data_IF_345580505819
#
_entry.id   IF_345580505819
#
_cell.length_a   1.000
_cell.length_b   1.000
_cell.length_c   1.000
_cell.angle_alpha   90.00
_cell.angle_beta   90.00
_cell.angle_gamma   90.00
#
_symmetry.space_group_name_H-M   'P 1'
#
loop_
_entity.id
_entity.type
_entity.pdbx_description
1 polymer ?
#
# COMPACT_ATOMS: atom_id res chain seq x y z
N UNK A 1 -7.08 -8.68 -10.91
CA UNK A 1 -5.82 -8.89 -10.67
C UNK A 1 -5.41 -9.74 -9.43
N UNK A 2 -4.13 -10.26 -8.96
CA UNK A 2 -4.10 -11.41 -8.01
C UNK A 2 -3.92 -10.39 -6.52
N UNK A 3 -5.02 -10.78 -5.85
CA UNK A 3 -4.60 -9.79 -4.26
C UNK A 3 -3.06 -10.39 -3.59
N UNK A 4 -2.27 -9.63 -3.75
CA UNK A 4 -0.63 -10.03 -3.25
C UNK A 4 -0.72 -9.79 -1.33
N UNK A 5 -0.87 -11.24 -1.11
CA UNK A 5 -1.22 -11.60 0.44
C UNK A 5 0.39 -11.67 0.98
N UNK A 6 0.94 -10.58 1.89
CA UNK A 6 2.18 -10.83 2.38
C UNK A 6 1.60 -11.91 3.77
N UNK A 7 3.22 -11.74 4.18
CA UNK A 7 3.00 -12.79 5.37
C UNK A 7 3.65 -11.45 6.81
N UNK A 8 3.11 -11.89 7.44
CA UNK A 8 3.43 -11.19 9.02
C UNK A 8 5.20 -10.80 9.29
N UNK A 9 5.74 -10.45 9.59
CA UNK A 9 6.83 -9.88 10.34
C UNK A 9 6.76 -10.63 11.31
N UNK A 10 5.67 -10.19 11.95
CA UNK A 10 5.56 -11.02 13.61
C UNK A 10 4.21 -11.85 14.05
N UNK A 11 3.99 -12.72 13.65
CA UNK A 11 2.31 -13.43 13.48
C UNK A 11 1.97 -13.16 15.00
N UNK A 12 2.87 -13.22 15.87
CA UNK A 12 2.10 -13.18 17.99
C UNK A 12 1.82 -11.65 18.05
N UNK A 13 2.57 -11.05 17.72
CA UNK A 13 2.19 -9.32 17.17
C UNK A 13 0.93 -9.08 16.45
N UNK A 14 0.95 -9.52 15.51
CA UNK A 14 -0.12 -9.40 14.55
C UNK A 14 -1.53 -10.13 15.66
N UNK A 15 -1.24 -11.30 15.55
CA UNK A 15 -2.77 -11.89 16.52
C UNK A 15 -3.23 -10.73 17.92
N UNK A 16 -2.08 -10.18 18.20
CA UNK A 16 -2.47 -9.19 19.34
C UNK A 16 -3.03 -8.24 19.23
N UNK A 17 -2.85 -7.30 18.16
CA UNK A 17 -3.55 -6.92 17.25
C UNK A 17 -4.78 -6.60 16.95
N UNK A 18 -4.67 -7.79 16.35
CA UNK A 18 -6.37 -8.48 15.53
C UNK A 18 -6.85 -8.76 17.17
N UNK A 19 -6.88 -9.20 17.99
CA UNK A 19 -7.67 -9.50 19.20
C UNK A 19 -7.72 -7.72 20.01
N UNK A 20 -7.04 -7.21 20.08
CA UNK A 20 -7.32 -5.92 20.78
C UNK A 20 -8.60 -5.40 19.72
N UNK A 21 -8.38 -4.80 18.58
CA UNK A 21 -9.29 -4.80 17.68
C UNK A 21 -10.37 -5.21 17.91
N UNK A 22 -10.56 -6.25 17.91
CA UNK A 22 -11.81 -7.48 18.19
C UNK A 22 -12.51 -6.77 19.56
N UNK A 23 -11.78 -6.56 20.52
CA UNK A 23 -12.54 -6.71 22.22
C UNK A 23 -12.66 -5.03 21.86
N UNK A 24 -12.07 -3.97 21.12
CA UNK A 24 -13.13 -3.04 21.10
C UNK A 24 -13.87 -2.56 19.68
N UNK A 25 -14.26 -3.67 19.09
CA UNK A 25 -15.51 -3.95 17.97
C UNK A 25 -14.96 -3.27 16.76
N UNK A 26 -13.28 -2.78 16.60
CA UNK A 26 -12.73 -2.19 15.35
C UNK A 26 -12.36 -3.28 14.15
N UNK A 27 -13.04 -4.56 14.21
CA UNK A 27 -13.07 -5.62 13.41
C UNK A 27 -14.39 -5.32 12.79
N UNK A 28 -14.30 -5.77 10.89
CA UNK A 28 -15.10 -6.65 10.97
C UNK A 28 -15.08 -8.15 10.11
N UNK A 29 -15.42 -9.18 10.10
CA UNK A 29 -15.61 -10.40 10.06
C UNK A 29 -16.48 -10.60 8.66
N UNK A 30 -16.32 -11.26 7.39
CA UNK A 30 -16.71 -11.71 6.95
C UNK A 30 -16.11 -12.84 5.82
N UNK A 31 -16.49 -13.47 5.57
CA UNK A 31 -16.29 -14.91 4.14
C UNK A 31 -14.77 -15.40 5.05
N UNK A 32 -13.71 -15.42 4.23
CA UNK A 32 -12.21 -15.77 4.55
C UNK A 32 -11.55 -14.25 4.60
N UNK A 33 -12.45 -13.44 5.05
CA UNK A 33 -11.85 -11.91 5.28
C UNK A 33 -11.72 -11.17 6.69
N UNK A 34 -10.70 -10.53 7.32
CA UNK A 34 -11.06 -9.73 8.47
C UNK A 34 -10.70 -8.33 8.36
N UNK A 35 -10.99 -7.69 8.42
CA UNK A 35 -10.95 -6.03 8.10
C UNK A 35 -11.06 -5.22 9.37
N UNK A 36 -9.97 -4.69 9.14
CA UNK A 36 -9.46 -3.33 10.50
C UNK A 36 -10.27 -2.17 9.77
N UNK A 37 -11.87 -2.36 10.14
CA UNK A 37 -12.71 -0.68 10.18
C UNK A 37 -11.86 -0.26 10.69
N UNK A 38 -10.89 0.50 11.44
CA UNK A 38 -10.17 1.58 12.18
C UNK A 38 -9.46 2.22 11.09
N UNK A 39 -8.58 1.15 10.65
CA UNK A 39 -7.31 2.13 9.96
C UNK A 39 -7.94 2.53 8.06
N UNK A 40 -8.82 1.35 7.86
CA UNK A 40 -9.24 1.65 6.53
C UNK A 40 -10.34 2.50 6.39
N UNK A 41 -10.97 3.09 7.76
CA UNK A 41 -12.29 4.12 7.15
C UNK A 41 -11.87 5.29 7.90
N UNK A 42 -10.60 5.48 8.49
CA UNK A 42 -9.71 6.65 9.43
C UNK A 42 -8.91 6.92 9.19
N UNK A 43 -7.86 6.29 8.48
CA UNK A 43 -6.62 6.88 7.58
C UNK A 43 -6.83 7.75 6.31
N UNK A 44 -6.01 8.70 6.43
CA UNK A 44 -6.52 9.43 5.12
C UNK A 44 -5.24 9.22 4.48
N UNK A 45 -5.14 9.08 3.19
CA UNK A 45 -3.90 8.74 2.40
C UNK A 45 -3.71 9.95 0.93
N UNK A 46 -2.54 10.20 1.07
CA UNK A 46 -1.77 10.88 -0.41
C UNK A 46 -0.94 10.66 -0.37
N UNK A 47 -0.68 10.13 -1.68
CA UNK A 47 0.78 10.14 -2.39
C UNK A 47 1.81 10.97 -2.48
N UNK A 48 2.31 11.62 -1.46
CA UNK A 48 3.61 12.55 -0.96
C UNK A 48 4.79 11.89 -1.08
N UNK A 49 5.59 11.49 -1.60
CA UNK A 49 6.80 11.10 -1.30
C UNK A 49 7.83 12.25 -0.50
N UNK A 50 7.43 13.60 -0.71
CA UNK A 50 8.37 14.15 0.04
C UNK A 50 8.01 14.31 1.61
N UNK A 51 6.71 13.76 1.27
CA UNK A 51 6.15 14.32 3.35
C UNK A 51 6.80 13.04 3.59
N UNK A 52 7.44 12.21 3.27
CA UNK A 52 8.29 11.03 4.40
C UNK A 52 9.31 10.25 3.44
N UNK A 53 10.17 10.62 2.73
CA UNK A 53 11.69 10.77 2.48
C UNK A 53 12.21 11.47 3.33
N UNK A 54 13.12 10.50 4.24
CA UNK A 54 14.21 10.90 4.46
C UNK A 54 15.75 10.43 4.41
N UNK A 55 16.84 11.21 4.52
CA UNK A 55 17.80 11.08 4.22
C UNK A 55 18.53 10.36 5.42
N UNK A 56 19.39 9.25 5.94
CA UNK A 56 20.25 8.77 6.75
C UNK A 56 21.28 8.28 6.36
N UNK A 57 22.42 8.75 6.37
CA UNK A 57 23.77 8.99 6.44
C UNK A 57 23.70 9.33 5.01
N UNK A 58 24.05 8.76 3.66
CA UNK A 58 24.38 8.12 2.22
C UNK A 58 23.38 7.50 1.81
N UNK A 59 22.24 6.96 2.50
CA UNK A 59 21.09 6.14 1.72
C UNK A 59 19.59 7.03 2.42
N UNK A 60 18.45 6.81 1.23
CA UNK A 60 17.18 7.83 1.20
C UNK A 60 16.70 6.47 1.94
N UNK A 61 15.54 6.49 3.02
CA UNK A 61 14.79 6.04 3.61
C UNK A 61 13.13 6.55 3.88
N UNK A 62 12.33 5.88 4.36
CA UNK A 62 11.04 6.91 4.70
C UNK A 62 10.06 6.27 4.17
N UNK A 63 9.77 5.76 2.86
CA UNK A 63 8.79 5.80 1.66
C UNK A 63 8.49 4.41 1.35
N UNK A 64 7.71 4.53 1.02
CA UNK A 64 7.22 2.84 0.27
C UNK A 64 8.20 2.31 -0.90
N UNK A 65 8.77 3.82 -1.51
CA UNK A 65 9.52 3.39 -3.08
C UNK A 65 11.12 3.37 -2.17
N UNK A 66 11.37 3.28 -0.95
CA UNK A 66 12.85 2.96 -0.55
C UNK A 66 12.85 1.96 0.49
N UNK A 67 11.47 1.35 1.49
CA UNK A 67 11.51 0.67 2.57
C UNK A 67 10.60 -0.88 2.08
N UNK A 68 10.20 -0.25 1.19
CA UNK A 68 9.46 -1.91 0.67
C UNK A 68 10.01 -2.60 -0.55
N UNK A 69 9.79 -4.17 -0.24
CA UNK A 69 9.85 -5.16 -1.73
C UNK A 69 8.70 -4.82 -2.21
N UNK A 70 8.90 -4.37 -3.45
CA UNK A 70 7.83 -4.43 -4.69
C UNK A 70 7.77 -5.78 -5.01
N UNK A 71 7.03 -6.25 -4.71
CA UNK A 71 6.62 -7.58 -5.33
C UNK A 71 5.94 -7.75 -6.31
N UNK A 72 6.50 -8.41 -7.51
CA UNK A 72 6.38 -8.56 -9.04
C UNK A 72 5.47 -9.76 -9.86
N UNK A 73 4.43 -10.07 -10.17
CA UNK A 73 4.35 -11.61 -10.85
C UNK A 73 4.97 -11.39 -12.61
N UNK A 74 4.95 -12.56 -12.68
CA UNK A 74 5.98 -12.75 -13.73
C UNK A 74 5.05 -11.81 -15.21
N UNK A 75 3.86 -11.89 -15.21
CA UNK A 75 3.18 -11.18 -16.20
C UNK A 75 3.89 -9.40 -16.34
N UNK A 76 3.69 -8.62 -14.82
CA UNK A 76 3.92 -7.84 -14.33
C UNK A 76 5.55 -7.08 -14.91
N UNK A 77 6.34 -7.95 -14.42
CA UNK A 77 8.05 -8.50 -15.28
C UNK A 77 7.70 -8.16 -16.66
N UNK A 78 7.36 -9.21 -17.21
CA UNK A 78 6.79 -8.75 -18.81
C UNK A 78 6.71 -7.60 -18.87
N UNK A 79 5.96 -6.81 -18.62
CA UNK A 79 5.39 -5.43 -19.14
C UNK A 79 6.20 -4.33 -18.71
N UNK A 80 6.63 -4.54 -17.54
CA UNK A 80 8.11 -3.73 -17.14
C UNK A 80 9.27 -3.58 -18.16
N UNK A 81 9.96 -5.17 -18.59
CA UNK A 81 10.80 -5.43 -19.37
C UNK A 81 10.63 -4.57 -21.01
N UNK A 82 9.16 -4.68 -21.23
CA UNK A 82 8.55 -3.78 -22.32
C UNK A 82 8.45 -2.30 -22.25
N UNK A 83 8.43 -2.15 -21.21
CA UNK A 83 8.09 -0.74 -21.22
C UNK A 83 9.91 -0.25 -20.99
N UNK A 84 10.51 -0.49 -20.46
CA UNK A 84 11.75 0.05 -20.47
C UNK A 84 12.64 -0.50 -21.64
N UNK A 85 12.33 -1.30 -22.70
CA UNK A 85 13.01 -1.16 -23.93
C UNK A 85 11.91 -0.21 -24.95
N UNK A 86 10.61 -0.33 -24.54
CA UNK A 86 9.95 0.64 -25.54
C UNK A 86 10.53 2.10 -25.02
N UNK A 87 11.11 2.68 -23.88
CA UNK A 87 11.12 3.94 -24.13
C UNK A 87 13.43 3.99 -23.69
N UNK A 88 13.70 2.62 -24.01
CA UNK A 88 15.31 2.86 -24.24
C UNK A 88 16.37 3.80 -24.12
N UNK A 89 15.79 5.05 -25.15
CA UNK A 89 16.59 6.00 -25.86
C UNK A 89 16.41 6.87 -24.36
N UNK A 90 14.74 7.08 -23.83
CA UNK A 90 14.83 8.25 -22.59
C UNK A 90 15.65 7.41 -21.62
N UNK A 91 15.68 6.05 -21.10
CA UNK A 91 15.90 5.31 -20.50
C UNK A 91 18.02 5.56 -20.14
N UNK A 92 18.21 5.46 -21.46
CA UNK A 92 19.59 5.69 -21.89
C UNK A 92 20.19 7.30 -21.47
N UNK A 93 19.52 7.96 -21.95
CA UNK A 93 19.85 9.49 -21.91
C UNK A 93 19.73 9.80 -20.54
N UNK A 94 18.93 9.58 -19.49
CA UNK A 94 18.48 10.37 -18.50
C UNK A 94 18.35 9.70 -17.28
N UNK A 95 18.38 8.48 -17.48
CA UNK A 95 17.81 7.55 -16.31
C UNK A 95 19.11 6.00 -16.73
N UNK A 96 20.31 5.90 -16.81
CA UNK A 96 21.20 5.19 -17.38
C UNK A 96 21.35 3.85 -16.67
N UNK A 97 21.41 4.10 -15.30
CA UNK A 97 21.32 2.91 -14.32
C UNK A 97 20.22 2.13 -14.84
N UNK A 98 18.91 2.21 -15.16
CA UNK A 98 17.86 1.14 -15.51
C UNK A 98 18.18 0.33 -16.41
N UNK A 99 19.10 0.32 -17.56
CA UNK A 99 19.90 0.11 -18.03
C UNK A 99 21.22 -0.79 -17.74
N UNK A 100 22.04 0.01 -17.02
CA UNK A 100 23.39 -0.35 -16.70
C UNK A 100 22.98 -1.60 -14.96
N UNK A 101 22.28 -1.20 -14.81
CA UNK A 101 22.03 -2.28 -13.47
C UNK A 101 20.86 -3.32 -13.36
N UNK A 102 20.95 -3.72 -12.57
CA UNK A 102 19.80 -5.02 -12.48
C UNK A 102 18.67 -4.85 -11.76
N UNK A 103 17.29 -4.23 -12.73
CA UNK A 103 16.39 -3.91 -11.92
C UNK A 103 15.66 -4.91 -11.44
N UNK A 104 15.63 -5.70 -11.66
CA UNK A 104 14.43 -7.21 -11.31
C UNK A 104 15.19 -8.08 -10.37
N UNK A 105 15.17 -8.42 -9.13
CA UNK A 105 15.42 -9.86 -8.14
C UNK A 105 14.86 -11.09 -7.88
N UNK A 106 15.39 -11.90 -8.11
CA UNK A 106 14.28 -13.23 -7.51
C UNK A 106 15.42 -13.63 -6.48
N UNK A 107 14.36 -14.52 -5.55
CA UNK A 107 14.57 -15.06 -4.43
C UNK A 107 13.48 -16.25 -4.47
N UNK A 108 13.77 -17.16 -3.07
CA UNK A 108 12.66 -18.28 -2.79
C UNK A 108 11.21 -17.70 -2.73
N UNK A 109 10.97 -16.32 -2.78
CA UNK A 109 9.85 -15.59 -2.26
C UNK A 109 8.85 -15.52 -3.60
N UNK A 110 9.69 -14.83 -4.38
CA UNK A 110 10.03 -14.44 -5.44
C UNK A 110 10.15 -13.31 -6.58
N UNK A 111 9.76 -12.48 -7.33
CA UNK A 111 10.66 -11.59 -8.15
C UNK A 111 10.28 -10.27 -7.63
N UNK A 112 11.05 -9.44 -7.40
CA UNK A 112 10.72 -7.87 -6.72
C UNK A 112 11.75 -6.77 -7.58
N UNK A 113 10.79 -6.06 -7.78
CA UNK A 113 12.09 -4.05 -8.19
C UNK A 113 13.43 -3.86 -7.00
N UNK A 114 14.64 -3.79 -7.63
CA UNK A 114 15.86 -3.69 -7.02
C UNK A 114 15.69 -2.37 -6.55
N UNK A 115 16.24 -1.99 -5.41
CA UNK A 115 16.78 -0.80 -4.61
C UNK A 115 17.95 -0.58 -5.47
N UNK A 116 18.33 0.90 -5.69
CA UNK A 116 19.65 1.35 -6.36
C UNK A 116 20.86 1.43 -4.65
N UNK A 117 21.88 1.75 -5.10
CA UNK A 117 22.51 1.78 -3.66
C UNK A 117 22.50 2.76 -2.92
N UNK A 118 21.76 4.07 -3.16
CA UNK A 118 20.99 5.12 -2.38
C UNK A 118 19.57 4.76 -1.49
N UNK A 119 19.34 3.69 -1.53
CA UNK A 119 17.82 3.05 -0.87
C UNK A 119 17.05 3.20 -2.07
N UNK A 120 17.16 3.93 -2.95
CA UNK A 120 15.52 4.15 -4.31
C UNK A 120 15.37 3.23 -4.73
N UNK A 121 14.14 2.94 -4.97
CA UNK A 121 13.47 1.71 -6.00
C UNK A 121 14.57 2.14 -7.50
N UNK A 122 14.49 1.04 -8.12
CA UNK A 122 15.29 1.30 -9.64
C UNK A 122 14.50 2.42 -10.36
N UNK A 123 13.61 2.01 -10.32
CA UNK A 123 12.61 2.88 -11.63
C UNK A 123 12.23 3.62 -11.06
N UNK A 124 12.84 5.13 -9.83
CA UNK A 124 12.57 6.11 -9.75
C UNK A 124 14.02 7.29 -9.78
N UNK A 125 13.45 8.21 -9.32
CA UNK A 125 14.42 9.36 -9.45
C UNK A 125 14.46 10.31 -8.40
N UNK A 126 15.28 11.02 -7.81
CA UNK A 126 14.99 12.05 -6.74
C UNK A 126 15.08 13.68 -7.62
N UNK A 127 13.93 14.69 -6.87
CA UNK A 127 14.12 15.43 -7.83
C UNK A 127 13.82 16.27 -6.32
N UNK A 128 14.76 17.16 -5.81
CA UNK A 128 14.70 17.98 -4.60
C UNK A 128 14.59 16.99 -3.28
N UNK A 129 13.13 17.26 -2.78
CA UNK A 129 12.82 16.29 -1.92
C UNK A 129 11.82 15.45 -2.07
N UNK A 130 11.51 14.77 -3.19
CA UNK A 130 10.60 14.06 -3.92
C UNK A 130 11.10 12.85 -4.70
N UNK A 131 10.68 11.57 -4.17
CA UNK A 131 11.34 10.59 -5.39
C UNK A 131 10.26 9.91 -6.03
N UNK A 132 10.29 10.17 -7.34
CA UNK A 132 9.45 10.48 -8.61
C UNK A 132 8.80 9.20 -8.92
N UNK A 133 8.62 8.48 -9.40
CA UNK A 133 8.18 7.11 -10.35
C UNK A 133 8.17 7.04 -11.41
N UNK A 134 9.33 6.62 -12.42
CA UNK A 134 9.36 6.85 -13.68
C UNK A 134 8.69 6.40 -14.63
N UNK A 135 8.04 5.10 -14.26
CA UNK A 135 6.59 4.89 -14.91
C UNK A 135 5.51 5.83 -14.91
N UNK A 136 5.41 6.38 -13.80
CA UNK A 136 4.72 7.36 -13.65
C UNK A 136 4.92 8.71 -14.73
N UNK A 137 5.99 9.19 -14.46
CA UNK A 137 6.48 10.38 -15.49
C UNK A 137 6.94 10.06 -16.87
N UNK A 138 7.10 8.94 -17.08
CA UNK A 138 7.23 8.69 -18.84
C UNK A 138 6.31 8.25 -19.27
N UNK A 139 5.32 8.00 -18.86
CA UNK A 139 3.83 7.63 -18.94
C UNK A 139 2.72 9.16 -19.59
N UNK A 140 3.18 9.59 -18.09
CA UNK A 140 2.44 11.39 -18.27
C UNK A 140 3.12 11.51 -19.54
N UNK A 141 4.50 12.10 -19.86
CA UNK A 141 5.09 12.34 -20.56
C UNK A 141 4.50 12.11 -22.20
N UNK A 142 4.27 11.07 -22.45
CA UNK A 142 3.94 9.92 -23.14
C UNK A 142 2.43 9.74 -24.01
N UNK A 143 1.60 9.95 -22.84
CA UNK A 143 -0.03 10.04 -22.63
C UNK A 143 -0.40 8.86 -22.52
N UNK A 144 0.70 7.42 -22.06
CA UNK A 144 0.44 6.16 -21.60
C UNK A 144 -0.45 5.86 -20.79
N UNK A 145 -1.20 4.96 -20.43
CA UNK A 145 -1.66 4.35 -19.32
C UNK A 145 -1.30 4.06 -18.50
N UNK A 146 -0.82 4.51 -17.15
CA UNK A 146 -0.19 3.87 -15.92
C UNK A 146 -0.43 2.66 -15.54
N UNK A 147 -1.63 2.61 -15.73
CA UNK A 147 -2.15 1.05 -15.30
C UNK A 147 -1.42 -0.14 -16.18
N UNK A 148 -1.54 -0.21 -17.12
CA UNK A 148 -1.01 -1.10 -18.16
C UNK A 148 0.74 -1.44 -17.47
N UNK A 149 1.34 -0.27 -16.78
CA UNK A 149 2.58 -1.02 -16.85
C UNK A 149 3.16 -1.18 -15.28
N UNK A 150 2.47 0.22 -14.75
CA UNK A 150 2.83 0.09 -12.90
C UNK A 150 1.89 -1.13 -12.39
N UNK A 151 3.48 -1.91 -11.39
CA UNK A 151 2.84 -2.41 -10.67
C UNK A 151 1.80 -2.74 -9.53
N UNK A 152 1.23 -3.81 -9.36
CA UNK A 152 0.18 -3.59 -8.53
C UNK A 152 0.56 -2.99 -7.34
N UNK A 153 1.06 -3.74 -6.46
CA UNK A 153 2.07 -3.24 -5.38
C UNK A 153 2.20 -1.72 -4.81
N UNK A 154 2.64 -1.03 -6.08
CA UNK A 154 2.29 -0.18 -6.37
C UNK A 154 1.32 0.96 -6.18
N UNK A 155 0.03 0.41 -6.22
CA UNK A 155 -1.06 1.43 -6.09
C UNK A 155 -2.06 0.64 -4.93
N UNK A 156 -1.64 -0.07 -4.55
CA UNK A 156 -2.00 -0.87 -3.30
C UNK A 156 -1.72 -0.35 -1.95
N UNK A 157 -0.28 0.63 -2.33
CA UNK A 157 0.01 1.61 -0.62
C UNK A 157 -1.20 2.58 -0.69
N UNK A 158 -1.43 2.73 0.57
CA UNK A 158 -0.97 2.01 1.96
C UNK A 158 -1.96 0.63 2.31
N UNK A 159 -2.36 0.20 1.72
CA UNK A 159 -3.37 -1.39 2.00
C UNK A 159 -2.71 -2.67 1.42
N UNK A 160 -2.74 -3.45 2.82
CA UNK A 160 -2.20 -4.42 3.05
C UNK A 160 -2.77 -5.50 3.13
N UNK A 161 -2.96 -6.53 2.22
CA UNK A 161 -3.31 -8.00 2.78
C UNK A 161 -2.34 -8.86 3.06
N UNK A 162 -2.65 -9.34 4.34
CA UNK A 162 -1.81 -10.30 5.16
C UNK A 162 -2.74 -11.39 5.29
N UNK A 163 -2.06 -12.83 5.14
CA UNK A 163 -2.25 -13.93 5.55
C UNK A 163 -2.21 -14.39 7.03
N UNK A 164 -3.45 -14.93 7.73
CA UNK A 164 -3.89 -15.06 9.22
C UNK A 164 -4.85 -16.41 9.25
N UNK A 165 -3.97 -17.47 10.06
CA UNK A 165 -4.44 -18.42 9.95
C UNK A 165 -4.95 -19.17 8.42
N UNK A 166 -6.16 -19.25 8.29
CA UNK A 166 -7.29 -19.75 7.30
C UNK A 166 -7.62 -18.30 6.66
N UNK A 167 -7.81 -17.37 7.34
CA UNK A 167 -8.34 -15.65 7.10
C UNK A 167 -7.28 -14.77 6.13
N UNK A 168 -8.41 -13.55 5.51
CA UNK A 168 -7.04 -12.48 4.95
C UNK A 168 -7.15 -11.83 5.88
N UNK A 169 -6.49 -11.24 6.72
CA UNK A 169 -6.85 -9.93 7.56
C UNK A 169 -6.36 -8.48 6.46
N UNK A 170 -7.29 -7.36 6.36
CA UNK A 170 -6.96 -6.79 5.39
C UNK A 170 -7.09 -5.24 6.17
N UNK A 171 -5.95 -3.80 5.91
CA UNK A 171 -5.89 -2.95 6.70
C UNK A 171 -5.14 -1.99 6.18
N UNK A 172 -4.65 -1.16 6.41
CA UNK A 172 -4.22 0.29 5.69
C UNK A 172 -3.11 0.59 6.68
N UNK A 173 -2.01 0.58 5.83
CA UNK A 173 -0.90 0.86 6.81
C UNK A 173 -0.57 2.40 7.45
N UNK A 174 -0.20 2.43 8.20
CA UNK A 174 -0.58 3.57 9.66
C UNK A 174 0.00 3.69 10.49
N UNK A 175 0.49 5.25 11.00
CA UNK A 175 0.87 4.88 12.30
C UNK A 175 0.67 4.08 13.71
N UNK A 176 -0.48 3.84 13.57
CA UNK A 176 -1.05 3.15 14.62
C UNK A 176 -0.80 1.72 14.47
N UNK A 177 -0.34 0.95 13.45
CA UNK A 177 -0.75 -0.16 13.20
C UNK A 177 0.70 -0.79 12.40
N UNK A 178 1.87 -0.01 11.76
CA UNK A 178 2.76 -0.22 10.65
C UNK A 178 3.89 -1.08 11.53
N UNK A 179 4.06 -1.34 12.73
CA UNK A 179 4.63 -1.91 13.35
C UNK A 179 4.59 -3.40 13.73
N UNK A 180 3.18 -3.85 13.35
CA UNK A 180 2.80 -5.01 13.74
C UNK A 180 2.20 -5.87 12.40
N UNK A 181 2.72 -4.75 10.86
CA UNK A 181 2.59 -5.35 9.79
C UNK A 181 3.85 -6.31 9.07
N UNK A 182 3.50 -7.13 7.74
CA UNK A 182 5.04 -7.50 7.04
C UNK A 182 5.26 -6.08 6.07
N UNK A 183 5.17 -4.64 6.17
CA UNK A 183 6.25 -4.19 5.68
C UNK A 183 5.90 -2.70 6.55
N UNK A 184 6.83 -1.97 7.11
CA UNK A 184 6.94 -0.78 7.90
C UNK A 184 7.71 0.03 7.08
N UNK A 185 7.09 1.55 6.95
CA UNK A 185 8.50 2.64 6.77
C UNK A 185 8.54 3.40 8.21
N UNK A 186 9.63 4.13 8.15
CA UNK A 186 9.93 4.62 9.41
C UNK A 186 9.54 6.05 9.35
N UNK A 187 8.69 6.81 7.94
CA UNK A 187 8.16 7.68 8.08
C UNK A 187 7.03 7.39 7.37
N UNK A 188 5.80 7.56 8.35
CA UNK A 188 4.43 7.49 7.50
C UNK A 188 3.71 9.04 7.22
N UNK A 189 4.34 9.71 6.85
CA UNK A 189 3.57 11.20 6.70
C UNK A 189 3.07 11.22 5.87
N UNK A 190 2.68 10.64 4.47
CA UNK A 190 2.18 10.17 3.40
C UNK A 190 0.60 9.52 3.94
N UNK A 191 0.89 8.92 4.99
CA UNK A 191 -0.08 8.57 5.65
C UNK A 191 -0.62 9.24 7.09
N UNK A 192 -0.79 10.48 7.40
CA UNK A 192 -0.76 11.42 8.25
C UNK A 192 -2.18 11.95 8.64
N UNK A 193 -2.99 11.47 9.62
CA UNK A 193 -4.15 12.28 9.78
C UNK A 193 -5.50 11.88 10.89
N UNK A 194 -5.93 12.78 11.27
CA UNK A 194 -7.50 12.50 12.16
C UNK A 194 -8.47 12.63 11.25
N UNK A 195 -9.30 11.25 11.37
CA UNK A 195 -10.96 11.83 10.84
C UNK A 195 -11.37 12.68 9.53
N UNK A 196 -11.49 12.22 8.48
CA UNK A 196 -12.53 12.56 7.59
C UNK A 196 -12.96 10.83 6.92
N UNK A 197 -14.49 10.68 6.84
CA UNK A 197 -15.25 9.47 6.03
C UNK A 197 -14.13 9.48 4.38
N UNK A 198 -13.53 10.43 4.71
CA UNK A 198 -12.95 10.12 2.95
C UNK A 198 -12.09 9.11 2.40
N UNK A 199 -11.58 8.70 3.12
CA UNK A 199 -10.25 7.55 2.76
C UNK A 199 -10.85 6.25 2.96
N UNK A 200 -12.07 6.39 3.08
CA UNK A 200 -12.80 5.04 2.70
C UNK A 200 -13.35 4.73 1.07
N UNK A 201 -13.75 6.51 0.63
CA UNK A 201 -13.81 6.65 -0.93
C UNK A 201 -12.60 6.92 -1.92
N UNK A 202 -11.55 7.07 -1.36
CA UNK A 202 -10.50 7.44 -2.37
C UNK A 202 -9.27 5.63 -2.17
N UNK A 203 -9.70 4.82 -1.04
CA UNK A 203 -9.58 3.21 -1.17
C UNK A 203 -10.00 2.60 -1.75
N UNK A 204 -11.69 2.88 -1.88
CA UNK A 204 -13.00 1.94 -2.27
C UNK A 204 -12.80 1.67 -3.77
N UNK A 205 -11.88 2.28 -4.52
CA UNK A 205 -11.84 1.77 -5.99
C UNK A 205 -10.53 0.90 -5.83
N UNK A 206 -9.73 1.26 -5.11
CA UNK A 206 -8.65 -0.01 -5.07
C UNK A 206 -9.05 -1.37 -4.33
N UNK A 207 -10.03 -0.89 -3.17
CA UNK A 207 -10.41 -1.99 -2.17
C UNK A 207 -11.41 -3.26 -3.29
N UNK A 208 -12.34 -2.22 -4.59
CA UNK A 208 -13.09 -2.75 -5.44
C UNK A 208 -12.11 -4.07 -6.44
N UNK A 209 -11.12 -3.11 -6.60
CA UNK A 209 -10.56 -3.90 -7.58
C UNK A 209 -9.37 -5.24 -6.94
N UNK A 210 -8.98 -5.39 -5.75
CA UNK A 210 -7.89 -6.02 -4.91
C UNK A 210 -9.27 -6.95 -4.36
N UNK A 211 -10.17 -6.36 -3.72
CA UNK A 211 -11.09 -8.07 -2.95
C UNK A 211 -12.17 -8.00 -3.79
N UNK A 212 -12.88 -7.64 -5.01
CA UNK A 212 -14.03 -7.59 -5.71
C UNK A 212 -15.59 -6.56 -4.67
N UNK A 213 -16.23 -5.97 -5.64
CA UNK A 213 -17.12 -5.79 -5.65
C UNK A 213 -17.74 -6.00 -4.32
N UNK A 214 -18.54 -7.16 -4.38
CA UNK A 214 -19.28 -7.66 -3.28
C UNK A 214 -18.44 -7.54 -1.89
N UNK A 215 -17.65 -7.79 -1.82
CA UNK A 215 -16.77 -7.64 -0.60
C UNK A 215 -16.72 -6.28 0.10
N UNK A 216 -16.51 -5.46 -1.01
CA UNK A 216 -16.55 -3.92 -0.53
C UNK A 216 -17.82 -3.37 -0.17
N UNK A 217 -18.67 -3.73 -0.86
CA UNK A 217 -20.79 -3.64 -0.59
C UNK A 217 -20.57 -4.01 0.53
N UNK A 218 -20.49 -5.21 1.40
CA UNK A 218 -20.86 -6.04 2.35
C UNK A 218 -20.10 -5.13 3.34
N UNK A 219 -18.53 -4.62 3.32
CA UNK A 219 -17.92 -3.84 4.30
C UNK A 219 -18.69 -2.77 4.96
N UNK A 220 -18.96 -2.11 3.86
CA UNK A 220 -19.58 -0.63 3.92
C UNK A 220 -20.85 -0.57 4.55
N UNK A 221 -21.86 -1.77 4.20
CA UNK A 221 -23.14 -2.19 4.94
C UNK A 221 -22.66 -2.37 6.37
N UNK A 222 -21.83 -3.16 7.09
CA UNK A 222 -21.86 -3.87 8.20
C UNK A 222 -21.10 -2.55 9.09
N UNK A 223 -20.40 -1.73 8.41
CA UNK A 223 -19.67 -0.72 8.95
C UNK A 223 -21.02 0.54 9.00
N UNK A 224 -21.66 0.64 8.44
CA UNK A 224 -23.23 2.01 8.44
C UNK A 224 -23.97 1.43 9.46
N UNK A 225 -24.17 -0.09 9.88
CA UNK A 225 -25.15 -0.76 11.02
C UNK A 225 -24.52 -0.15 11.95
N UNK A 226 -22.68 -0.64 12.28
CA UNK A 226 -22.08 -0.33 13.59
C UNK A 226 -22.33 1.35 13.95
N UNK A 227 -21.67 2.20 12.88
CA UNK A 227 -22.32 3.29 13.38
C UNK A 227 -23.60 4.26 14.04
N UNK A 228 -24.65 3.22 12.75
CA UNK A 228 -26.01 3.78 13.33
C UNK A 228 -25.90 3.37 14.80
N UNK A 229 -25.52 1.97 14.89
CA UNK A 229 -25.89 0.88 16.30
C UNK A 229 -25.42 2.24 17.82
N UNK A 230 -23.60 2.14 17.99
CA UNK A 230 -23.27 3.81 18.20
C UNK A 230 -24.06 4.71 18.26
N UNK A 231 -24.37 5.47 17.46
CA UNK A 231 -25.39 6.83 17.27
C UNK A 231 -27.12 6.50 18.29
N UNK A 232 -27.51 5.37 18.47
CA UNK A 232 -28.72 5.10 19.11
C UNK A 232 -28.09 4.99 20.42
N UNK A 233 -27.08 4.48 20.83
CA UNK A 233 -26.36 4.30 22.51
C UNK A 233 -25.85 5.63 22.81
N UNK A 234 -25.35 6.22 22.12
CA UNK A 234 -25.25 8.06 22.53
C UNK A 234 -26.19 8.65 22.73
N UNK A 235 -27.64 8.75 22.41
CA UNK A 235 -28.42 9.35 22.51
C UNK A 235 -29.10 9.01 23.81
N UNK A 236 -29.24 7.36 23.56
CA UNK A 236 -29.90 7.20 24.76
C UNK A 236 -28.86 7.66 26.13
N UNK A 237 -27.68 7.06 26.34
CA UNK A 237 -27.14 8.09 27.66
C UNK A 237 -26.96 9.64 27.33
N UNK A 238 -27.48 10.45 26.63
CA UNK A 238 -27.40 11.58 27.27
C UNK A 238 -28.79 12.05 27.42
N UNK A 239 -29.99 11.17 27.44
CA UNK A 239 -31.21 11.20 27.65
C UNK A 239 -31.72 11.06 29.30
N UNK A 240 -30.51 10.19 29.83
CA UNK A 240 -30.71 9.84 30.96
C UNK A 240 -29.84 11.01 31.97
#
# INVERSE_FOLDING_TARGET
MKTIIHIPNNKAKLKQYISILRKNGGLVEFDNYIFDTYSLFHTTYECDSSKCLKLKGKKYHGCCCTDYTVDIEPKERKKLEKFIEDNKEEFAEKYPWVLKEKVFKKDKSGIYLNHRKDGSCMLSVIKGKALLCLVDLISINKGLKRTEYKPAVCYSWPLETIKVDKKIFVTTICGHNGYYLSQQTCALGCVSGKMDVVAAFSLAEQLEKYLGKSVVHKLIEVYAEKLHAEKKEKKQKRGK
#
